data_IF_086991996206
#
_entry.id   IF_086991996206
#
_cell.length_a   1.000
_cell.length_b   1.000
_cell.length_c   1.000
_cell.angle_alpha   90.00
_cell.angle_beta   90.00
_cell.angle_gamma   90.00
#
_symmetry.space_group_name_H-M   'P 1'
#
loop_
_entity.id
_entity.type
_entity.pdbx_description
1 polymer ?
#
# COMPACT_ATOMS: atom_id res chain seq x y z
N UNK A 1 22.09 -21.86 -7.81
CA UNK A 1 21.24 -21.10 -8.20
C UNK A 1 19.62 -22.03 -8.43
N UNK A 2 19.06 -22.83 -7.29
CA UNK A 2 17.65 -23.55 -7.46
C UNK A 2 17.11 -22.83 -8.25
N UNK A 3 16.24 -23.22 -9.49
CA UNK A 3 15.62 -23.04 -10.59
C UNK A 3 14.33 -22.47 -9.65
N UNK A 4 13.46 -21.46 -9.46
CA UNK A 4 12.67 -21.18 -8.80
C UNK A 4 11.92 -21.72 -9.27
N UNK A 5 10.79 -22.64 -8.26
CA UNK A 5 9.73 -22.73 -9.33
C UNK A 5 8.63 -21.94 -9.74
N UNK A 6 8.80 -21.58 -11.21
CA UNK A 6 7.97 -20.12 -11.75
C UNK A 6 6.89 -20.39 -11.80
N UNK A 7 6.38 -21.82 -11.28
CA UNK A 7 4.73 -21.89 -11.34
C UNK A 7 4.29 -21.58 -10.41
N UNK A 8 4.46 -21.90 -8.91
CA UNK A 8 4.75 -20.57 -7.19
C UNK A 8 4.56 -19.74 -6.97
N UNK A 9 4.90 -18.71 -7.81
CA UNK A 9 5.15 -17.68 -8.31
C UNK A 9 4.23 -16.42 -9.34
N UNK A 10 4.00 -17.28 -10.12
CA UNK A 10 2.94 -16.94 -11.12
C UNK A 10 0.85 -17.33 -10.30
N UNK A 11 1.56 -18.75 -9.57
CA UNK A 11 -0.37 -18.57 -8.34
C UNK A 11 -0.01 -18.03 -7.13
N UNK A 12 1.00 -17.52 -6.80
CA UNK A 12 1.19 -16.85 -5.77
C UNK A 12 0.74 -15.00 -6.16
N UNK A 13 0.94 -14.88 -7.63
CA UNK A 13 1.02 -13.48 -8.05
C UNK A 13 -0.68 -13.43 -8.72
N UNK A 14 -1.10 -14.84 -8.73
CA UNK A 14 -2.29 -14.32 -9.57
C UNK A 14 -3.46 -14.68 -8.02
N UNK A 15 -3.12 -15.43 -7.23
CA UNK A 15 -3.87 -15.23 -5.52
C UNK A 15 -3.98 -13.94 -5.48
N UNK A 16 -2.76 -12.93 -5.39
CA UNK A 16 -2.74 -11.76 -4.93
C UNK A 16 -3.69 -10.97 -5.97
N UNK A 17 -3.56 -11.08 -7.30
CA UNK A 17 -4.17 -10.49 -8.19
C UNK A 17 -5.99 -10.56 -7.46
N UNK A 18 -6.59 -11.73 -7.56
CA UNK A 18 -7.50 -12.30 -6.72
C UNK A 18 -8.14 -10.95 -5.65
N UNK A 19 -7.20 -10.89 -4.60
CA UNK A 19 -7.74 -10.51 -3.23
C UNK A 19 -7.11 -8.67 -3.31
N UNK A 20 -6.68 -8.51 -4.51
CA UNK A 20 -6.97 -7.38 -4.75
C UNK A 20 -7.71 -6.83 -5.57
N UNK A 21 -8.35 -7.48 -6.43
CA UNK A 21 -9.75 -7.10 -6.85
C UNK A 21 -10.76 -7.10 -5.87
N UNK A 22 -11.04 -8.46 -5.15
CA UNK A 22 -11.83 -8.21 -3.70
C UNK A 22 -11.69 -6.93 -3.08
N UNK A 23 -10.73 -6.52 -2.90
CA UNK A 23 -10.03 -5.00 -2.07
C UNK A 23 -10.48 -3.44 -2.74
N UNK A 24 -10.21 -3.69 -4.21
CA UNK A 24 -11.32 -2.76 -4.59
C UNK A 24 -12.28 -2.66 -4.72
N UNK A 25 -13.19 -3.78 -4.77
CA UNK A 25 -14.54 -3.53 -4.16
C UNK A 25 -15.08 -3.01 -3.00
N UNK A 26 -14.23 -3.06 -2.15
CA UNK A 26 -14.13 -2.82 -0.38
C UNK A 26 -14.29 -0.91 -0.53
N UNK A 27 -13.36 -0.98 -1.32
CA UNK A 27 -12.84 0.90 -1.67
C UNK A 27 -13.85 1.96 -2.23
N UNK A 28 -14.22 2.65 -0.87
CA UNK A 28 -15.19 3.42 -0.93
C UNK A 28 -15.45 4.24 -1.95
N UNK A 29 -16.26 3.98 -2.91
CA UNK A 29 -17.05 4.69 -4.02
C UNK A 29 -16.06 4.72 -5.22
N UNK A 30 -15.08 3.29 -5.26
CA UNK A 30 -14.62 2.49 -6.44
C UNK A 30 -16.07 1.65 -7.43
N UNK A 31 -16.71 1.60 -6.66
CA UNK A 31 -17.62 0.19 -7.14
C UNK A 31 -19.21 1.45 -8.15
N UNK A 32 -18.92 2.70 -7.44
CA UNK A 32 -19.49 3.67 -8.24
C UNK A 32 -19.09 4.23 -9.38
N UNK A 33 -17.66 4.14 -9.85
CA UNK A 33 -17.26 3.96 -11.26
C UNK A 33 -17.54 2.94 -12.18
N UNK A 34 -17.47 3.42 -13.38
CA UNK A 34 -17.91 2.60 -14.81
C UNK A 34 -16.69 1.25 -14.92
N UNK A 35 -17.60 0.17 -14.90
CA UNK A 35 -16.91 -1.16 -15.46
C UNK A 35 -15.40 -0.79 -15.91
N UNK A 36 -15.64 -0.31 -17.29
CA UNK A 36 -14.34 -0.13 -18.00
C UNK A 36 -13.09 0.73 -17.30
N UNK A 37 -13.55 1.66 -16.78
CA UNK A 37 -12.37 2.73 -16.01
C UNK A 37 -11.80 2.00 -14.84
N UNK A 38 -12.81 1.57 -13.99
CA UNK A 38 -12.28 -0.05 -12.54
C UNK A 38 -11.21 -0.86 -12.99
N UNK A 39 -11.80 -1.66 -14.58
CA UNK A 39 -11.01 -2.54 -14.96
C UNK A 39 -9.71 -1.61 -15.44
N UNK A 40 -9.54 -0.35 -16.20
CA UNK A 40 -8.38 0.20 -16.12
C UNK A 40 -7.52 0.24 -14.96
N UNK A 41 -7.86 1.05 -14.20
CA UNK A 41 -7.35 1.13 -13.06
C UNK A 41 -6.71 0.09 -12.68
N UNK A 42 -7.53 -0.66 -12.08
CA UNK A 42 -6.85 -2.18 -11.92
C UNK A 42 -5.92 -2.76 -12.86
N UNK A 43 -6.11 -2.76 -13.84
CA UNK A 43 -4.56 -2.82 -14.92
C UNK A 43 -3.84 -2.12 -14.51
N UNK A 44 -3.85 -0.48 -14.85
CA UNK A 44 -2.18 0.43 -14.08
C UNK A 44 -1.97 0.35 -12.75
N UNK A 45 -2.51 0.07 -11.51
CA UNK A 45 -2.12 -0.08 -10.54
C UNK A 45 -2.48 -1.20 -9.46
N UNK A 46 -2.32 -2.56 -10.29
CA UNK A 46 -2.53 -3.66 -9.30
C UNK A 46 -1.21 -4.18 -9.21
N UNK A 47 -0.10 -3.55 -10.16
CA UNK A 47 1.30 -4.14 -9.40
C UNK A 47 1.86 -2.85 -8.21
N UNK A 48 0.96 -2.18 -8.11
CA UNK A 48 1.45 -1.32 -6.99
C UNK A 48 0.88 -2.09 -6.09
N UNK A 49 -0.29 -2.04 -6.04
CA UNK A 49 -0.85 -2.88 -4.85
C UNK A 49 -0.43 -4.25 -4.74
N UNK A 50 0.08 -4.77 -5.43
CA UNK A 50 1.02 -6.06 -5.50
C UNK A 50 2.22 -5.83 -4.37
N UNK A 51 3.06 -4.69 -5.26
CA UNK A 51 4.31 -4.18 -4.50
C UNK A 51 3.91 -3.63 -2.92
N UNK A 52 3.18 -3.25 -2.58
CA UNK A 52 2.61 -2.42 -1.47
C UNK A 52 2.41 -4.18 -0.12
N UNK A 53 1.30 -4.50 -0.70
CA UNK A 53 1.24 -6.06 -0.01
C UNK A 53 2.33 -7.00 0.53
N UNK A 54 3.07 -7.25 -0.95
CA UNK A 54 4.58 -7.63 -0.86
C UNK A 54 4.90 -7.16 0.32
N UNK A 55 5.52 -5.92 0.49
CA UNK A 55 6.10 -4.99 1.42
C UNK A 55 6.14 -5.08 2.47
N UNK A 56 4.72 -5.39 2.61
CA UNK A 56 3.84 -5.31 3.75
C UNK A 56 3.81 -6.78 4.37
N UNK A 57 4.07 -7.87 3.63
CA UNK A 57 3.92 -9.15 3.99
C UNK A 57 5.60 -9.75 4.60
N UNK A 58 6.04 -10.34 5.14
CA UNK A 58 7.15 -11.10 5.15
C UNK A 58 6.72 -12.51 4.21
N UNK A 59 6.93 -11.97 3.00
CA UNK A 59 6.84 -12.73 1.74
C UNK A 59 8.51 -13.06 1.61
N UNK A 60 8.54 -14.42 1.87
CA UNK A 60 10.00 -15.00 1.37
C UNK A 60 10.06 -15.33 -0.51
N UNK A 61 10.62 -14.27 -0.89
CA UNK A 61 10.42 -14.05 -2.35
C UNK A 61 12.16 -13.69 -2.74
N UNK A 62 13.20 -14.55 -2.27
CA UNK A 62 14.54 -14.32 -2.38
C UNK A 62 14.77 -12.75 -2.41
N UNK A 63 16.23 -12.56 -3.18
CA UNK A 63 16.47 -11.54 -3.26
C UNK A 63 15.86 -10.19 -3.27
N UNK A 64 14.92 -10.24 -4.70
CA UNK A 64 13.19 -9.38 -5.25
C UNK A 64 12.57 -9.08 -3.71
N UNK A 65 12.30 -9.68 -3.03
CA UNK A 65 11.59 -10.06 -1.79
C UNK A 65 12.61 -9.01 -0.98
N UNK A 66 13.93 -8.86 -0.61
CA UNK A 66 14.52 -7.87 -0.22
C UNK A 66 14.15 -6.41 0.24
N UNK A 67 14.51 -6.05 -1.46
CA UNK A 67 14.13 -4.38 -1.26
C UNK A 67 12.76 -3.97 -1.56
N UNK A 68 11.63 -4.61 -1.68
CA UNK A 68 10.21 -4.76 -1.26
C UNK A 68 10.12 -4.82 0.20
N UNK A 69 10.48 -5.52 0.67
CA UNK A 69 10.55 -6.14 2.50
C UNK A 69 11.22 -4.73 3.45
N UNK A 70 12.35 -4.49 3.26
CA UNK A 70 13.09 -3.41 3.36
C UNK A 70 11.75 -1.85 3.37
N UNK A 71 11.37 -1.80 2.27
CA UNK A 71 10.21 -0.62 1.59
C UNK A 71 9.51 -0.53 3.02
N UNK A 72 8.90 -1.94 3.19
CA UNK A 72 7.77 -2.49 3.82
C UNK A 72 7.54 -2.23 4.92
N UNK A 73 9.35 -2.51 5.96
CA UNK A 73 9.44 -1.92 6.96
C UNK A 73 9.81 -0.36 7.38
N UNK A 74 10.18 0.26 6.36
CA UNK A 74 10.15 2.02 6.21
C UNK A 74 8.93 2.23 6.31
N UNK A 75 8.09 1.88 5.46
CA UNK A 75 6.45 1.74 5.83
C UNK A 75 5.84 1.69 6.96
N UNK A 76 5.83 0.65 7.26
CA UNK A 76 5.35 -0.14 8.46
C UNK A 76 6.22 0.86 9.82
N UNK A 77 7.20 1.69 9.68
CA UNK A 77 7.97 2.09 10.98
C UNK A 77 7.11 3.53 10.59
N UNK A 78 7.00 4.41 9.33
CA UNK A 78 6.71 5.63 9.68
C UNK A 78 4.86 5.30 9.67
N UNK A 79 4.25 4.48 9.25
CA UNK A 79 2.75 4.33 10.21
C UNK A 79 2.56 3.80 11.42
N UNK A 80 3.11 3.30 12.27
CA UNK A 80 3.43 2.94 13.44
C UNK A 80 2.04 1.88 13.86
N UNK A 81 1.79 0.83 12.77
CA UNK A 81 0.63 0.30 13.20
C UNK A 81 -1.02 1.24 12.95
N UNK A 82 -0.97 2.19 12.15
CA UNK A 82 -1.88 2.77 11.31
C UNK A 82 -2.15 2.39 10.46
N UNK A 83 -2.97 0.81 10.62
CA UNK A 83 -3.49 0.26 9.20
C UNK A 83 -4.22 1.22 8.36
N UNK A 84 -5.51 2.15 9.25
CA UNK A 84 -6.56 2.92 8.67
C UNK A 84 -5.68 4.20 7.71
N UNK A 85 -4.46 4.82 7.98
CA UNK A 85 -3.50 5.55 6.95
C UNK A 85 -2.81 4.32 5.87
N UNK A 86 -2.59 2.90 6.03
CA UNK A 86 -2.45 1.75 4.89
C UNK A 86 -3.81 1.91 4.03
N UNK A 87 -4.73 1.60 4.64
CA UNK A 87 -6.10 1.21 3.76
C UNK A 87 -6.09 2.36 3.03
N UNK A 88 -5.97 3.66 3.53
CA UNK A 88 -5.96 5.23 2.79
C UNK A 88 -5.05 5.43 1.58
N UNK A 89 -3.66 4.56 1.89
CA UNK A 89 -2.60 5.12 1.15
C UNK A 89 -2.80 4.02 -0.22
N UNK A 90 -3.27 2.78 0.57
CA UNK A 90 -3.44 1.74 -0.72
C UNK A 90 -4.93 1.93 -1.75
N UNK A 91 -5.81 2.59 -1.48
CA UNK A 91 -6.88 3.14 -1.82
C UNK A 91 -6.47 4.46 -2.86
N UNK A 92 -5.53 5.20 -2.49
CA UNK A 92 -5.18 6.69 -3.41
C UNK A 92 -4.21 5.63 -4.73
N UNK A 93 -3.03 4.46 -3.70
CA UNK A 93 -2.45 3.96 -5.02
C UNK A 93 -3.28 3.51 -5.94
N UNK A 94 -4.45 2.53 -6.01
CA UNK A 94 -5.33 2.38 -6.80
C UNK A 94 -5.86 3.29 -7.77
N UNK A 95 -6.54 4.62 -7.35
CA UNK A 95 -6.95 5.90 -8.12
C UNK A 95 -6.33 6.92 -8.22
N UNK A 96 -4.78 6.58 -8.21
CA UNK A 96 -3.68 7.50 -8.48
C UNK A 96 -3.65 7.97 -9.81
N UNK A 97 -4.50 9.21 -10.11
CA UNK A 97 -4.86 10.19 -11.33
C UNK A 97 -3.91 10.70 -11.42
N UNK A 98 -2.82 11.06 -11.04
CA UNK A 98 -1.52 11.49 -11.18
C UNK A 98 -0.78 10.42 -12.35
N UNK A 99 -0.78 9.58 -11.93
CA UNK A 99 0.08 8.55 -12.85
C UNK A 99 -0.86 7.57 -13.99
N UNK A 100 -1.98 8.62 -14.17
CA UNK A 100 -2.56 8.25 -15.72
C UNK A 100 -2.31 9.20 -16.55
N UNK A 101 -1.46 8.93 -17.74
CA UNK A 101 -1.45 9.97 -18.75
C UNK A 101 -2.31 10.12 -19.86
N UNK A 102 -2.63 10.77 -20.70
CA UNK A 102 -3.50 11.09 -21.68
C UNK A 102 -3.94 10.11 -22.71
N UNK A 103 -3.28 9.17 -22.82
CA UNK A 103 -3.37 8.27 -23.70
C UNK A 103 -4.37 7.37 -22.85
N UNK A 104 -4.50 7.23 -21.57
CA UNK A 104 -5.03 6.00 -20.88
C UNK A 104 -6.71 6.28 -21.42
N UNK A 105 -7.75 5.09 -22.13
CA UNK A 105 -8.56 5.60 -22.71
C UNK A 105 -10.14 5.34 -21.39
N UNK A 106 -10.04 6.52 -20.48
CA UNK A 106 -10.90 6.62 -19.51
C UNK A 106 -12.18 7.15 -20.05
N UNK A 107 -13.04 6.43 -19.25
CA UNK A 107 -14.83 6.68 -19.70
C UNK A 107 -14.58 8.28 -19.50
N UNK A 108 -14.65 8.66 -18.19
CA UNK A 108 -15.07 9.34 -16.70
C UNK A 108 -13.91 9.85 -16.36
N UNK A 109 -12.78 10.29 -17.03
CA UNK A 109 -11.42 10.82 -15.84
C UNK A 109 -11.72 11.71 -14.82
N UNK A 110 -13.00 13.00 -15.01
CA UNK A 110 -13.44 13.70 -13.63
C UNK A 110 -13.76 13.08 -12.62
N UNK A 111 -14.78 11.49 -12.94
CA UNK A 111 -14.88 10.97 -11.95
C UNK A 111 -13.47 10.27 -11.17
N UNK A 112 -13.06 9.96 -11.39
CA UNK A 112 -11.86 9.19 -10.84
C UNK A 112 -11.14 10.44 -10.27
N UNK A 113 -10.75 11.82 -10.77
CA UNK A 113 -10.06 12.67 -10.53
C UNK A 113 -10.81 13.16 -8.89
N UNK A 114 -12.42 12.87 -9.35
CA UNK A 114 -13.00 13.55 -8.23
C UNK A 114 -12.85 12.52 -7.29
N UNK A 115 -12.77 10.99 -7.39
CA UNK A 115 -12.69 10.19 -6.26
C UNK A 115 -10.97 10.09 -5.44
N UNK A 116 -10.07 10.43 -6.53
CA UNK A 116 -8.84 10.61 -6.10
C UNK A 116 -8.64 11.89 -4.75
N UNK A 117 -8.86 12.72 -5.12
CA UNK A 117 -8.86 13.83 -4.30
C UNK A 117 -9.91 13.42 -3.12
N UNK A 118 -10.87 13.00 -2.99
CA UNK A 118 -12.06 12.61 -1.62
C UNK A 118 -11.18 11.65 -1.26
N UNK A 119 -9.96 10.77 -1.69
CA UNK A 119 -9.17 9.89 -0.67
C UNK A 119 -8.09 10.80 -0.11
N UNK A 120 -7.56 11.77 -0.78
CA UNK A 120 -6.22 12.95 -0.61
C UNK A 120 -6.81 13.52 0.71
N UNK A 121 -8.30 13.94 0.83
CA UNK A 121 -8.93 14.64 1.64
C UNK A 121 -9.02 13.59 3.23
N UNK A 122 -9.64 12.64 2.80
CA UNK A 122 -9.89 11.45 3.67
C UNK A 122 -8.57 11.50 4.53
N UNK A 123 -7.70 10.82 3.58
CA UNK A 123 -6.21 10.23 4.47
C UNK A 123 -5.38 11.43 5.33
N UNK A 124 -5.53 12.90 4.73
CA UNK A 124 -5.50 14.08 5.39
C UNK A 124 -5.70 14.25 6.82
N UNK A 125 -7.39 14.06 6.64
CA UNK A 125 -8.14 14.29 7.69
C UNK A 125 -7.65 13.34 8.75
N UNK A 126 -7.97 11.98 8.42
CA UNK A 126 -7.53 10.50 9.71
C UNK A 126 -5.76 11.55 9.92
N UNK A 127 -4.64 11.75 8.84
CA UNK A 127 -3.54 11.77 9.68
C UNK A 127 -3.62 12.93 10.54
N UNK A 128 -3.75 14.06 10.72
CA UNK A 128 -4.61 15.03 11.27
C UNK A 128 -5.09 14.68 12.25
N UNK A 129 -6.21 13.68 12.62
CA UNK A 129 -7.04 13.17 13.72
C UNK A 129 -5.26 12.42 14.46
N UNK A 130 -4.98 11.27 14.06
CA UNK A 130 -3.80 10.78 14.48
C UNK A 130 -2.82 11.29 15.25
N UNK A 131 -2.22 12.79 14.81
CA UNK A 131 -1.38 13.84 15.34
C UNK A 131 -2.19 13.88 16.91
N UNK A 132 -3.23 14.72 16.60
CA UNK A 132 -3.63 15.13 17.51
C UNK A 132 -4.14 14.46 18.59
N UNK A 133 -4.56 12.98 18.57
CA UNK A 133 -4.91 12.56 19.11
C UNK A 133 -3.59 11.35 20.59
N UNK A 134 -2.39 12.05 19.24
CA UNK A 134 -1.33 11.43 19.79
C UNK A 134 -0.38 12.61 21.08
N UNK A 135 -0.94 13.57 21.00
CA UNK A 135 -0.35 14.72 21.41
C UNK A 135 -1.14 14.68 22.52
N UNK A 136 -2.34 14.66 22.63
CA UNK A 136 -3.16 14.42 23.35
C UNK A 136 -2.99 13.43 24.74
N UNK A 137 -2.23 12.38 24.71
CA UNK A 137 -2.23 11.21 25.30
C UNK A 137 -1.12 11.45 25.94
N UNK A 138 0.30 12.36 25.16
CA UNK A 138 1.43 12.43 26.26
C UNK A 138 1.54 14.16 27.53
N UNK A 139 0.25 14.51 26.84
CA UNK A 139 0.25 15.56 27.90
C UNK A 139 -0.81 15.54 29.28
N UNK A 140 -1.02 14.29 29.54
CA UNK A 140 -1.61 13.59 30.70
C UNK A 140 -1.17 12.76 31.68
N UNK A 141 0.26 13.34 31.94
CA UNK A 141 1.32 12.41 32.95
C UNK A 141 1.56 13.99 33.93
N UNK A 142 1.20 14.81 33.76
CA UNK A 142 1.68 15.57 35.56
C UNK A 142 0.83 16.45 35.82
N UNK A 143 -0.52 15.64 36.47
CA UNK A 143 -0.86 16.08 38.03
C UNK A 143 -1.21 15.07 39.28
N UNK A 144 -0.76 15.01 39.99
CA UNK A 144 -0.60 13.75 40.90
C UNK A 144 -2.00 14.19 41.82
N UNK A 145 -2.32 12.89 42.36
CA UNK A 145 -2.24 12.58 44.00
C UNK A 145 -1.95 11.23 44.18
N UNK A 146 -2.05 10.97 45.57
CA UNK A 146 -1.03 9.77 46.27
C UNK A 146 -1.82 8.64 46.76
N UNK A 147 -1.22 7.07 46.58
CA UNK A 147 -1.71 6.24 47.79
C UNK A 147 -2.47 4.90 47.33
N UNK A 148 -2.62 4.09 46.90
CA UNK A 148 -1.90 2.87 48.20
C UNK A 148 -1.37 1.74 47.42
N UNK A 149 -0.77 1.03 48.20
CA UNK A 149 0.35 -0.57 47.69
C UNK A 149 -0.67 -1.56 47.22
N UNK A 150 0.13 -2.63 46.97
CA UNK A 150 -0.21 -4.00 46.71
C UNK A 150 -0.71 -4.82 45.42
N UNK A 151 -0.13 -5.50 44.22
CA UNK A 151 1.07 -6.47 45.02
C UNK A 151 2.13 -6.64 43.55
N UNK A 152 2.78 -7.21 43.81
CA UNK A 152 3.86 -7.63 42.69
C UNK A 152 3.74 -8.78 42.09
N UNK A 153 3.43 -9.57 41.04
CA UNK A 153 4.01 -10.53 40.49
C UNK A 153 4.70 -10.16 39.06
N UNK A 154 5.65 -10.82 39.47
CA UNK A 154 7.10 -10.64 38.50
C UNK A 154 6.16 -11.81 36.77
N UNK A 155 6.47 -10.37 35.62
CA UNK A 155 6.71 -11.16 34.66
C UNK A 155 6.74 -10.22 33.58
N UNK A 156 8.41 -10.43 33.14
CA UNK A 156 9.16 -9.02 32.39
C UNK A 156 8.59 -9.14 31.17
N UNK A 157 7.39 -8.45 30.93
CA UNK A 157 7.23 -8.04 29.19
C UNK A 157 7.23 -6.32 29.59
N UNK A 158 8.49 -6.09 29.01
CA UNK A 158 8.81 -4.50 28.86
C UNK A 158 7.50 -4.06 27.67
N UNK A 159 6.62 -3.06 28.35
CA UNK A 159 5.58 -2.94 27.42
C UNK A 159 6.38 -1.71 26.61
N UNK A 160 6.95 -2.49 25.62
CA UNK A 160 7.33 -1.08 24.43
C UNK A 160 5.97 -0.46 24.08
N UNK A 161 5.37 0.58 24.65
CA UNK A 161 4.79 1.36 24.51
C UNK A 161 5.66 2.98 23.63
N UNK A 162 5.60 2.18 22.72
CA UNK A 162 6.12 2.44 21.65
C UNK A 162 4.94 4.18 21.63
N UNK A 163 5.62 5.56 22.15
CA UNK A 163 4.60 6.47 21.91
C UNK A 163 4.43 7.25 20.59
N UNK A 164 2.98 7.40 20.08
CA UNK A 164 3.05 7.56 18.94
C UNK A 164 3.56 8.69 18.66
N UNK A 165 4.62 8.75 18.10
CA UNK A 165 5.51 10.51 17.51
C UNK A 165 5.54 10.66 16.22
N UNK A 166 3.78 10.56 16.02
CA UNK A 166 3.26 11.66 15.01
C UNK A 166 3.34 12.88 14.69
N UNK A 167 4.24 13.81 13.90
CA UNK A 167 4.11 14.80 13.83
C UNK A 167 3.27 15.81 12.76
N UNK A 168 3.68 17.01 12.16
CA UNK A 168 2.65 17.71 11.64
C UNK A 168 2.79 17.32 10.11
N UNK A 169 4.42 17.00 9.88
CA UNK A 169 4.68 16.22 8.58
C UNK A 169 4.12 14.72 8.50
N UNK A 170 3.02 13.84 9.27
CA UNK A 170 2.75 12.70 9.32
C UNK A 170 1.79 12.59 7.73
N UNK A 171 0.84 13.51 7.36
CA UNK A 171 -0.09 13.23 5.91
C UNK A 171 0.85 12.96 4.73
N UNK A 172 2.04 14.33 4.97
CA UNK A 172 2.75 14.33 3.87
C UNK A 172 3.99 13.77 3.73
N UNK A 173 4.41 12.82 4.61
CA UNK A 173 5.48 11.33 5.03
C UNK A 173 4.68 10.16 4.32
N UNK A 174 3.14 10.27 4.50
CA UNK A 174 2.66 8.98 4.38
C UNK A 174 1.79 8.85 2.93
N UNK A 175 1.47 10.19 2.50
CA UNK A 175 0.79 10.49 1.23
C UNK A 175 2.07 9.90 0.14
N UNK A 176 3.05 10.67 0.25
CA UNK A 176 4.58 10.81 -0.77
C UNK A 176 4.65 9.08 -0.75
N UNK A 177 4.39 8.19 0.04
CA UNK A 177 4.38 6.69 0.09
C UNK A 177 4.04 5.89 -1.24
N UNK A 178 3.20 6.65 -2.12
CA UNK A 178 2.34 6.23 -3.24
C UNK A 178 3.32 6.36 -4.25
N UNK A 179 4.19 7.32 -4.42
CA UNK A 179 5.30 7.68 -5.42
C UNK A 179 6.34 6.97 -5.16
N UNK A 180 7.08 6.29 -4.01
CA UNK A 180 7.80 4.97 -3.50
C UNK A 180 7.74 4.01 -4.20
N UNK A 181 5.99 3.49 -3.58
CA UNK A 181 5.65 2.56 -4.23
C UNK A 181 5.81 2.12 -5.74
N UNK A 182 5.81 2.96 -6.31
CA UNK A 182 5.37 3.21 -7.48
C UNK A 182 6.65 2.84 -8.49
N UNK A 183 7.86 3.80 -7.42
CA UNK A 183 9.55 3.10 -8.44
C UNK A 183 9.43 2.51 -7.95
N UNK A 184 9.30 1.49 -6.60
CA UNK A 184 9.49 0.50 -6.38
C UNK A 184 8.84 -0.67 -7.20
N UNK A 185 7.31 -0.62 -7.02
CA UNK A 185 7.07 -1.29 -8.42
C UNK A 185 7.37 -1.69 -9.88
N UNK A 186 8.37 -0.40 -10.32
CA UNK A 186 8.99 -0.31 -11.81
C UNK A 186 10.29 -1.10 -11.28
N UNK A 187 10.93 -0.48 -10.21
CA UNK A 187 12.19 -1.29 -10.26
C UNK A 187 12.98 -3.24 -9.68
N UNK A 188 11.70 -3.45 -9.06
CA UNK A 188 11.52 -4.54 -8.36
C UNK A 188 10.68 -5.82 -8.53
N UNK A 189 9.78 -4.86 -9.38
CA UNK A 189 8.50 -5.86 -9.76
C UNK A 189 8.64 -5.97 -11.48
N UNK A 190 8.86 -5.04 -12.24
CA UNK A 190 8.01 -4.78 -13.41
C UNK A 190 9.24 -5.57 -14.56
N UNK A 191 10.76 -5.21 -14.05
CA UNK A 191 11.44 -5.74 -15.23
C UNK A 191 11.56 -7.19 -15.05
N UNK A 192 11.29 -7.85 -13.48
CA UNK A 192 11.11 -9.65 -13.49
C UNK A 192 10.23 -10.28 -14.44
N UNK A 193 8.76 -9.42 -14.20
CA UNK A 193 7.19 -10.03 -14.40
C UNK A 193 8.00 -9.67 -16.08
N UNK A 194 8.43 -8.65 -16.79
CA UNK A 194 8.78 -8.51 -18.43
C UNK A 194 9.70 -9.54 -18.39
N UNK A 195 10.68 -9.99 -17.86
CA UNK A 195 11.35 -11.34 -18.63
C UNK A 195 10.91 -12.77 -18.62
N UNK A 196 9.33 -12.70 -17.41
CA UNK A 196 8.66 -14.24 -17.72
C UNK A 196 7.90 -14.42 -18.31
N UNK A 197 7.60 -12.79 -19.21
CA UNK A 197 6.31 -12.89 -19.91
C UNK A 197 6.98 -13.27 -21.24
N UNK A 198 8.29 -12.76 -21.24
CA UNK A 198 9.07 -13.09 -22.69
C UNK A 198 9.88 -14.32 -22.56
N UNK A 199 9.82 -15.67 -21.30
CA UNK A 199 10.52 -16.44 -21.65
C UNK A 199 9.71 -18.08 -21.12
N UNK A 200 7.96 -17.42 -21.13
CA UNK A 200 7.40 -18.73 -20.93
C UNK A 200 6.44 -18.11 -22.47
N UNK A 201 6.09 -19.18 -23.45
CA UNK A 201 4.81 -19.70 -24.32
C UNK A 201 3.54 -19.26 -23.36
N UNK A 202 3.39 -19.60 -22.39
CA UNK A 202 2.33 -19.77 -21.50
C UNK A 202 1.46 -19.03 -21.08
N UNK A 203 2.83 -17.72 -20.91
CA UNK A 203 2.32 -16.60 -19.43
C UNK A 203 0.37 -16.15 -19.53
N UNK A 204 -0.27 -16.07 -18.39
CA UNK A 204 -1.17 -15.64 -18.67
C UNK A 204 -1.72 -14.42 -19.37
N UNK A 205 -2.84 -14.65 -20.53
CA UNK A 205 -2.57 -12.91 -21.24
C UNK A 205 -2.99 -12.13 -20.05
N UNK A 206 -3.41 -11.96 -18.57
CA UNK A 206 -3.91 -10.75 -18.16
C UNK A 206 -2.83 -10.77 -17.65
N UNK A 207 -1.70 -11.41 -17.31
CA UNK A 207 0.07 -10.37 -16.65
C UNK A 207 0.27 -10.08 -18.11
N UNK A 208 0.73 -10.68 -18.95
CA UNK A 208 1.05 -9.57 -20.66
C UNK A 208 0.41 -8.22 -20.34
N UNK A 209 -1.05 -7.86 -20.45
CA UNK A 209 -1.37 -6.86 -20.46
C UNK A 209 -1.54 -5.93 -19.02
N UNK A 210 -0.93 -6.66 -18.03
CA UNK A 210 -0.93 -5.57 -16.89
C UNK A 210 0.48 -4.95 -17.62
N UNK A 211 1.96 -5.61 -17.85
CA UNK A 211 2.70 -5.67 -17.84
C UNK A 211 3.14 -4.15 -19.30
N UNK A 212 2.73 -4.58 -19.87
CA UNK A 212 3.04 -3.33 -21.25
C UNK A 212 2.02 -2.54 -20.79
N UNK A 213 0.66 -2.31 -19.89
CA UNK A 213 0.28 -1.38 -19.64
C UNK A 213 0.68 -0.48 -18.28
N UNK A 214 1.59 -0.89 -17.51
CA UNK A 214 2.53 -0.43 -16.40
C UNK A 214 3.71 0.22 -17.11
N UNK A 215 4.23 -0.82 -18.01
CA UNK A 215 5.84 -0.47 -18.96
C UNK A 215 5.53 0.97 -19.67
N UNK A 216 4.19 0.93 -20.43
CA UNK A 216 3.61 2.54 -20.98
C UNK A 216 3.35 3.58 -20.39
N UNK A 217 3.43 3.53 -19.01
CA UNK A 217 2.53 5.01 -18.27
C UNK A 217 4.13 5.54 -17.40
N UNK A 218 4.51 6.38 -18.62
CA UNK A 218 5.51 7.34 -17.92
C UNK A 218 4.88 8.67 -18.14
#
# INVERSE_FOLDING_TARGET
MEPYDLTKICNAIEKSMHEIRRYAELVPGFTSLNSTDREILLKMHSLDLLSLRLALSAAGLGDWGKQLWESGMRIRALIQNDWSAVAGLAALTLVNYKSINYQTPLNKPSEIYALHHRFVEMLKSHCCATVYSSQTNTNSTTSGYASRKSFRLHTDHIPVTMSRVVDSTYFSKVFQQKDHIRSMTKASLLMPLMRLVDSESTVHMWLKEIVELVGNSD
#
